data_IF_130899941157
#
_entry.id   IF_130899941157
#
_cell.length_a   1.000
_cell.length_b   1.000
_cell.length_c   1.000
_cell.angle_alpha   90.00
_cell.angle_beta   90.00
_cell.angle_gamma   90.00
#
_symmetry.space_group_name_H-M   'P 1'
#
loop_
_entity.id
_entity.type
_entity.pdbx_description
1 polymer ?
#
# COMPACT_ATOMS: atom_id res chain seq x y z
N UNK A 1 -3.47 6.15 -3.48
CA UNK A 1 -4.12 5.16 -3.11
C UNK A 1 -3.75 4.22 -3.01
N UNK A 2 -2.32 3.52 -4.31
CA UNK A 2 -1.70 2.60 -4.46
C UNK A 2 -0.64 2.38 -3.24
N UNK A 3 -0.01 3.51 -3.21
CA UNK A 3 1.44 3.98 -2.10
C UNK A 3 0.65 4.04 -0.88
N UNK A 4 -0.76 4.11 -0.41
CA UNK A 4 -1.06 3.88 0.73
C UNK A 4 -1.65 2.11 1.15
N UNK A 5 -1.88 1.50 0.00
CA UNK A 5 -2.13 0.04 0.23
C UNK A 5 -0.51 -0.49 0.69
N UNK A 6 0.17 -0.36 -0.25
CA UNK A 6 1.71 -0.29 -0.01
C UNK A 6 2.34 0.06 1.03
N UNK A 7 2.11 0.87 2.00
CA UNK A 7 2.58 1.56 3.75
C UNK A 7 2.68 0.27 4.34
N UNK A 8 1.91 -0.51 4.70
CA UNK A 8 2.44 -1.89 5.57
C UNK A 8 3.65 -2.50 5.15
N UNK A 9 3.51 -3.19 4.24
CA UNK A 9 4.65 -3.32 3.08
C UNK A 9 5.99 -3.06 3.67
N UNK A 10 5.54 -1.35 2.88
CA UNK A 10 6.87 -0.60 3.28
C UNK A 10 7.52 0.13 4.68
N UNK A 11 6.95 0.19 5.48
CA UNK A 11 7.47 -0.14 6.97
C UNK A 11 8.16 -1.33 7.23
N UNK A 12 7.44 -2.66 6.95
CA UNK A 12 7.98 -3.47 7.34
C UNK A 12 9.49 -3.71 6.80
N UNK A 13 9.43 -3.26 5.29
CA UNK A 13 10.95 -3.13 5.04
C UNK A 13 11.72 -2.24 5.82
N UNK A 14 11.43 -1.16 6.04
CA UNK A 14 11.81 -0.16 6.51
C UNK A 14 12.79 -0.24 7.91
N UNK A 15 11.29 -0.90 8.46
CA UNK A 15 11.66 -1.59 10.14
C UNK A 15 12.49 -2.61 10.32
N UNK A 16 12.27 -3.73 9.68
CA UNK A 16 12.80 -5.13 9.97
C UNK A 16 13.23 -5.62 8.53
N UNK A 17 13.70 -5.05 7.32
CA UNK A 17 14.61 -4.99 6.35
C UNK A 17 14.06 -6.53 5.56
N UNK A 18 13.05 -6.81 6.25
CA UNK A 18 12.60 -8.12 5.27
C UNK A 18 10.62 -7.97 5.41
N UNK A 19 10.11 -8.12 4.53
CA UNK A 19 8.73 -8.75 4.16
C UNK A 19 8.17 -9.40 4.48
N UNK A 20 7.12 -9.53 5.51
CA UNK A 20 6.42 -10.88 6.41
C UNK A 20 5.31 -10.86 5.79
N UNK A 21 4.40 -12.59 5.75
CA UNK A 21 3.43 -12.83 5.23
C UNK A 21 2.17 -12.41 5.20
N UNK A 22 2.38 -11.30 6.93
CA UNK A 22 1.03 -10.35 6.79
C UNK A 22 0.66 -9.63 6.36
N UNK A 23 1.84 -8.76 5.41
CA UNK A 23 1.63 -7.55 4.31
C UNK A 23 1.26 -8.02 3.18
N UNK A 24 1.25 -9.52 2.75
CA UNK A 24 0.14 -10.29 1.48
C UNK A 24 -0.50 -11.32 1.89
N UNK A 25 -0.58 -12.80 1.73
CA UNK A 25 -0.82 -13.73 1.76
C UNK A 25 -2.31 -14.53 2.42
N UNK A 26 -3.21 -13.12 2.28
CA UNK A 26 -4.66 -12.84 2.36
C UNK A 26 -4.96 -12.01 1.01
N UNK A 27 -6.12 -12.26 1.05
CA UNK A 27 -7.15 -11.61 -0.09
C UNK A 27 -7.21 -10.33 0.62
N UNK A 28 -7.35 -10.01 1.66
CA UNK A 28 -7.79 -8.70 2.58
C UNK A 28 -6.35 -8.06 2.66
N UNK A 29 -5.32 -8.59 2.04
CA UNK A 29 -4.12 -7.67 2.51
C UNK A 29 -3.79 -6.98 1.50
N UNK A 30 -2.60 -5.78 2.26
CA UNK A 30 -2.58 -4.73 1.47
C UNK A 30 -2.22 -4.94 -0.10
N UNK A 31 -1.40 -5.86 -0.17
CA UNK A 31 -0.90 -6.05 -1.81
C UNK A 31 -1.50 -7.00 -2.58
N UNK A 32 -2.53 -7.72 -2.32
CA UNK A 32 -3.90 -8.01 -2.76
C UNK A 32 -4.80 -7.26 -3.09
N UNK A 33 -5.48 -6.21 -2.62
CA UNK A 33 -6.15 -4.96 -2.94
C UNK A 33 -5.72 -4.39 -3.43
N UNK A 34 -3.96 -3.82 -3.25
CA UNK A 34 -3.68 -2.76 -4.12
C UNK A 34 -3.14 -3.88 -5.65
N UNK A 35 -3.24 -4.93 -5.93
CA UNK A 35 -2.95 -5.95 -7.13
C UNK A 35 -4.65 -5.57 -7.64
N UNK A 36 -5.42 -6.09 -7.15
CA UNK A 36 -7.30 -5.81 -7.71
C UNK A 36 -7.44 -4.11 -8.53
N UNK A 37 -7.01 -2.99 -7.09
CA UNK A 37 -6.55 -2.01 -7.75
C UNK A 37 -5.92 -1.40 -9.16
N UNK A 38 -4.51 -2.39 -9.14
CA UNK A 38 -3.74 -2.13 -10.58
C UNK A 38 -4.35 -2.72 -11.26
N UNK A 39 -5.00 -3.45 -11.59
CA UNK A 39 -5.91 -4.42 -12.40
C UNK A 39 -7.04 -3.67 -13.23
N UNK A 40 -8.48 -3.15 -12.02
CA UNK A 40 -8.64 -2.43 -12.12
C UNK A 40 -8.62 -1.11 -13.23
N UNK A 41 -7.64 -0.12 -12.50
CA UNK A 41 -6.81 0.78 -13.55
C UNK A 41 -6.89 0.56 -14.93
N UNK A 42 -6.23 -0.54 -15.05
CA UNK A 42 -5.88 -0.90 -16.60
C UNK A 42 -6.80 -1.43 -17.71
N UNK A 43 -7.94 -2.27 -16.63
CA UNK A 43 -9.28 -2.51 -17.37
C UNK A 43 -10.38 -2.13 -17.33
N UNK A 44 -10.81 -1.29 -16.41
CA UNK A 44 -12.24 -1.49 -15.99
C UNK A 44 -12.71 0.34 -15.68
N UNK A 45 -11.71 0.97 -15.64
CA UNK A 45 -11.15 2.29 -14.85
C UNK A 45 -11.36 3.25 -15.92
N UNK A 46 -10.39 2.42 -16.94
CA UNK A 46 -9.89 3.31 -18.12
C UNK A 46 -8.90 4.16 -18.10
N UNK A 47 -7.91 3.89 -17.25
CA UNK A 47 -6.40 4.32 -16.60
C UNK A 47 -5.60 4.22 -17.37
N UNK A 48 -5.62 2.71 -18.07
CA UNK A 48 -5.03 1.55 -18.84
C UNK A 48 -4.19 2.61 -19.96
N UNK A 49 -2.87 1.68 -20.39
CA UNK A 49 -2.33 2.53 -20.98
C UNK A 49 -2.70 1.95 -23.00
N UNK A 50 -3.43 0.99 -22.54
CA UNK A 50 -3.77 -0.18 -24.01
C UNK A 50 -5.40 0.01 -23.63
N UNK A 51 -6.18 0.31 -25.04
CA UNK A 51 -7.50 0.02 -25.11
C UNK A 51 -8.52 0.93 -23.75
N UNK A 52 -8.03 1.89 -23.27
CA UNK A 52 -8.46 2.86 -22.00
C UNK A 52 -10.21 2.86 -22.31
N UNK A 53 -10.86 2.80 -23.32
CA UNK A 53 -11.97 2.88 -23.24
C UNK A 53 -12.84 1.48 -23.36
N UNK A 54 -12.05 0.40 -23.56
CA UNK A 54 -12.93 -1.27 -22.82
C UNK A 54 -12.92 -1.13 -21.41
N UNK A 55 -14.51 -1.23 -21.03
CA UNK A 55 -14.61 -2.03 -19.66
C UNK A 55 -14.68 -3.28 -19.59
N UNK A 56 -13.80 -3.86 -18.97
CA UNK A 56 -13.42 -5.18 -18.78
C UNK A 56 -13.59 -5.35 -17.32
N UNK A 57 -14.62 -6.04 -16.89
CA UNK A 57 -15.13 -6.56 -15.32
C UNK A 57 -14.09 -7.96 -14.96
N UNK A 58 -13.34 -7.98 -14.66
CA UNK A 58 -11.75 -9.17 -14.69
C UNK A 58 -12.80 -10.00 -12.98
N UNK A 59 -13.46 -10.89 -12.99
CA UNK A 59 -14.43 -11.39 -11.83
C UNK A 59 -12.99 -12.65 -10.94
N UNK A 60 -12.68 -12.95 -11.76
CA UNK A 60 -10.89 -13.70 -11.42
C UNK A 60 -9.66 -13.08 -11.79
N UNK A 61 -9.24 -12.05 -11.20
CA UNK A 61 -7.88 -11.47 -11.41
C UNK A 61 -6.91 -12.21 -11.58
N UNK A 62 -6.66 -13.27 -11.18
CA UNK A 62 -5.56 -14.41 -10.89
C UNK A 62 -6.18 -15.12 -12.37
N UNK A 63 -6.46 -15.43 -12.87
CA UNK A 63 -6.57 -16.11 -14.03
C UNK A 63 -6.50 -14.94 -15.02
N UNK A 64 -7.32 -13.71 -15.07
CA UNK A 64 -6.78 -12.65 -15.66
C UNK A 64 -5.68 -12.63 -16.11
N UNK A 65 -5.06 -11.96 -14.97
CA UNK A 65 -3.38 -12.25 -14.75
C UNK A 65 -2.25 -13.51 -15.34
N UNK A 66 -2.48 -14.35 -15.25
CA UNK A 66 -1.77 -15.95 -15.32
C UNK A 66 -1.94 -15.93 -17.06
N UNK A 67 -3.36 -15.53 -17.89
CA UNK A 67 -3.33 -15.41 -19.50
C UNK A 67 -2.58 -14.29 -19.61
N UNK A 68 -2.49 -12.93 -19.15
CA UNK A 68 -1.99 -12.15 -20.02
C UNK A 68 -0.64 -11.20 -18.98
N UNK A 69 0.75 -12.34 -19.63
CA UNK A 69 1.70 -11.82 -19.20
C UNK A 69 2.72 -10.15 -19.41
N UNK A 70 2.06 -9.55 -20.31
CA UNK A 70 2.52 -8.24 -20.43
C UNK A 70 1.66 -7.34 -19.41
N UNK A 71 0.28 -7.77 -19.45
CA UNK A 71 -0.41 -6.96 -18.53
C UNK A 71 -0.25 -6.92 -17.09
N UNK A 72 0.68 -8.21 -16.49
CA UNK A 72 0.97 -8.48 -15.25
C UNK A 72 2.05 -7.72 -14.91
N UNK A 73 2.98 -7.74 -16.14
CA UNK A 73 4.45 -6.71 -16.03
C UNK A 73 3.80 -5.42 -16.08
N UNK A 74 2.87 -4.74 -16.52
CA UNK A 74 2.32 -3.50 -16.54
C UNK A 74 1.77 -3.07 -15.08
N UNK A 75 1.31 -4.22 -14.65
CA UNK A 75 0.48 -3.70 -13.31
C UNK A 75 1.59 -3.89 -11.83
N UNK A 76 2.85 -5.40 -12.04
CA UNK A 76 3.57 -5.03 -11.44
C UNK A 76 4.60 -3.74 -11.42
N UNK A 77 5.29 -3.25 -12.16
CA UNK A 77 5.91 -1.72 -12.39
C UNK A 77 4.95 -0.97 -11.51
N UNK A 78 3.94 -1.00 -12.18
CA UNK A 78 2.91 0.22 -11.06
C UNK A 78 2.93 -0.12 -9.37
N UNK A 79 2.86 -1.36 -9.40
CA UNK A 79 2.92 -1.90 -7.74
C UNK A 79 4.23 -1.38 -7.61
N UNK A 80 5.62 -1.74 -8.28
CA UNK A 80 7.16 -1.08 -7.65
C UNK A 80 7.05 0.36 -7.58
N UNK A 81 6.33 1.01 -8.33
CA UNK A 81 6.70 2.47 -8.44
C UNK A 81 5.33 3.11 -6.81
N UNK A 82 4.51 2.28 -6.48
CA UNK A 82 3.18 2.61 -5.63
C UNK A 82 4.32 2.64 -4.50
N UNK A 83 5.11 1.23 -4.48
CA UNK A 83 5.77 0.87 -3.38
C UNK A 83 6.95 1.82 -2.74
N UNK A 84 8.22 1.80 -4.05
CA UNK A 84 8.96 2.50 -3.78
C UNK A 84 8.32 4.32 -2.84
N UNK A 85 7.57 4.94 -3.43
CA UNK A 85 6.55 6.09 -3.16
C UNK A 85 5.95 5.68 -1.60
N UNK A 86 5.97 4.71 -1.07
CA UNK A 86 5.20 4.66 0.04
C UNK A 86 6.68 4.15 1.12
N UNK A 87 7.51 3.50 0.03
CA UNK A 87 9.29 3.92 1.26
C UNK A 87 9.76 5.16 1.17
N UNK A 88 9.42 6.05 0.12
CA UNK A 88 9.75 7.49 0.46
C UNK A 88 8.96 8.15 1.39
N UNK A 89 7.61 8.36 1.59
CA UNK A 89 6.78 8.72 2.51
C UNK A 89 7.30 8.53 3.91
N UNK A 90 7.37 7.12 4.36
CA UNK A 90 7.71 6.33 5.34
C UNK A 90 9.07 7.07 5.85
N UNK A 91 9.98 6.95 4.73
CA UNK A 91 11.28 6.86 5.43
C UNK A 91 11.40 8.61 5.99
N UNK A 92 10.48 9.70 5.40
CA UNK A 92 10.67 10.76 5.47
C UNK A 92 10.02 11.13 6.49
N UNK A 93 8.85 10.15 6.91
CA UNK A 93 8.27 10.43 8.41
C UNK A 93 8.54 9.22 9.40
N UNK A 94 10.00 9.17 9.33
CA UNK A 94 10.71 7.65 10.57
C UNK A 94 10.02 8.00 11.82
N UNK A 95 10.48 9.19 11.94
CA UNK A 95 10.18 9.73 13.16
C UNK A 95 8.58 9.49 14.17
N UNK A 96 7.91 10.21 13.23
CA UNK A 96 6.59 9.90 13.25
C UNK A 96 5.91 8.04 13.57
N UNK A 97 6.31 7.58 12.18
CA UNK A 97 6.32 5.91 12.28
C UNK A 97 6.49 5.06 13.51
N UNK A 98 7.76 5.60 14.16
CA UNK A 98 8.53 5.12 15.76
C UNK A 98 7.73 5.53 17.06
N UNK A 99 6.95 6.99 16.75
CA UNK A 99 6.50 7.85 17.83
C UNK A 99 4.98 7.14 17.49
N UNK A 100 4.13 6.69 16.82
CA UNK A 100 3.03 6.02 16.63
C UNK A 100 3.19 4.49 16.89
N UNK A 101 4.26 4.25 16.70
CA UNK A 101 4.09 2.11 17.31
C UNK A 101 4.85 2.06 18.42
N UNK A 102 5.17 3.14 19.46
CA UNK A 102 5.35 3.00 20.34
C UNK A 102 4.11 3.67 21.50
N UNK A 103 3.34 4.63 20.66
CA UNK A 103 1.91 4.92 21.34
C UNK A 103 0.95 3.50 21.42
N UNK A 104 1.10 3.02 20.42
CA UNK A 104 0.22 1.96 19.62
C UNK A 104 0.78 0.64 20.73
N UNK A 105 1.49 0.46 20.84
CA UNK A 105 2.08 -1.19 21.72
C UNK A 105 1.63 -1.01 23.09
N UNK A 106 1.82 0.75 23.57
CA UNK A 106 1.19 0.90 24.99
C UNK A 106 -0.20 0.73 25.34
N UNK A 107 -1.13 1.56 24.10
CA UNK A 107 -2.19 1.82 24.62
C UNK A 107 -3.29 0.73 23.65
N UNK A 108 -2.50 -0.46 23.16
CA UNK A 108 -3.11 -1.55 22.05
C UNK A 108 -4.14 -1.04 21.27
N UNK A 109 -4.48 0.12 21.21
CA UNK A 109 -6.00 1.00 20.07
C UNK A 109 -5.32 2.47 20.38
N UNK A 110 -5.50 3.15 19.58
CA UNK A 110 -5.07 5.03 19.12
C UNK A 110 -6.46 5.32 18.90
N UNK A 111 -7.13 6.24 18.79
CA UNK A 111 -7.66 7.01 17.72
C UNK A 111 -7.82 7.69 17.10
N UNK A 112 -8.43 8.47 16.31
CA UNK A 112 -8.38 9.19 15.46
C UNK A 112 -7.56 10.54 16.22
N UNK A 113 -7.77 11.20 16.93
CA UNK A 113 -7.17 12.38 17.62
C UNK A 113 -5.92 12.40 17.89
N UNK A 114 -5.69 11.29 18.45
CA UNK A 114 -4.33 10.90 18.64
C UNK A 114 -3.60 10.98 17.94
N UNK A 115 -3.88 9.96 17.07
CA UNK A 115 -2.91 9.63 15.76
C UNK A 115 -2.51 11.33 15.13
N UNK A 116 -3.81 11.91 14.85
CA UNK A 116 -3.37 12.91 14.41
C UNK A 116 -2.59 14.00 14.89
N UNK A 117 -2.60 13.80 16.65
CA UNK A 117 -1.75 14.19 17.43
C UNK A 117 -0.16 14.09 17.43
N UNK A 118 -0.19 12.91 17.15
CA UNK A 118 1.47 11.84 16.83
C UNK A 118 2.40 12.46 15.14
N UNK A 119 1.23 12.75 14.50
CA UNK A 119 1.49 12.80 13.12
C UNK A 119 1.51 14.43 12.80
N UNK A 120 1.15 15.64 13.56
CA UNK A 120 1.84 16.86 13.87
C UNK A 120 2.82 17.02 14.77
N UNK A 121 2.82 16.53 15.95
CA UNK A 121 3.54 17.27 16.87
C UNK A 121 4.78 16.03 16.76
N UNK A 122 5.07 15.01 16.66
CA UNK A 122 5.88 13.53 16.94
C UNK A 122 5.72 13.36 18.43
N UNK A 123 6.82 13.06 18.56
CA UNK A 123 6.78 12.88 20.77
C UNK A 123 6.78 13.99 21.63
N UNK A 124 6.95 15.28 21.05
CA UNK A 124 7.77 16.45 21.24
C UNK A 124 6.02 16.95 22.48
N UNK A 125 4.58 16.73 22.11
CA UNK A 125 3.54 17.14 22.38
C UNK A 125 3.36 18.53 21.96
N UNK A 126 2.04 19.24 22.13
CA UNK A 126 1.83 20.89 21.26
C UNK A 126 2.72 21.56 23.23
N UNK A 127 3.54 22.23 22.66
CA UNK A 127 3.99 23.52 23.61
C UNK A 127 2.51 24.74 23.72
#
# INVERSE_FOLDING_TARGET
MLAMLMAGRAAQQIVVGKVSAGSAGSDESGLARATKMALAMERSLGFGAIQPLLYRDDKDPTAVLDGNPDLAARIHAGLERAFARAVEIISENRDKLDALTTALFDAQALDGEAVKGLLKYGDRGPE
#
